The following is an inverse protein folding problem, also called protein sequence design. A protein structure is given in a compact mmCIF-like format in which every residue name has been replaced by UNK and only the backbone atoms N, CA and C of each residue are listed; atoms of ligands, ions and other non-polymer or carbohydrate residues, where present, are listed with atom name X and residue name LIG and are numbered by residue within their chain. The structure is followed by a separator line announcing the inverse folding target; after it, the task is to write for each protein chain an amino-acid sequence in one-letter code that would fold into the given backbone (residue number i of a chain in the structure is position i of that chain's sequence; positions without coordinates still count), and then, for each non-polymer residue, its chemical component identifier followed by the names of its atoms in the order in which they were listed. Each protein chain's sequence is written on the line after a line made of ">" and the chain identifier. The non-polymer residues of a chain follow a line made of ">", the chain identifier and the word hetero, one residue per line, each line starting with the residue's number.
data_IF_307550909678
#
_entry.id   IF_307550909678
#
_cell.length_a   1.000
_cell.length_b   1.000
_cell.length_c   1.000
_cell.angle_alpha   90.00
_cell.angle_beta   90.00
_cell.angle_gamma   90.00
#
_symmetry.space_group_name_H-M   'P 1'
#
loop_
_entity.id
_entity.type
_entity.pdbx_description
1 polymer ?
#
# COMPACT_ATOMS: atom_id res chain seq x y z
N UNK A 1 25.45 1.10 3.37
CA UNK A 1 25.54 2.24 2.22
C UNK A 1 24.27 2.02 1.68
N UNK A 2 23.41 2.71 1.52
CA UNK A 2 22.56 2.42 -0.01
C UNK A 2 22.99 2.40 -1.26
N UNK A 3 22.76 1.12 -1.95
CA UNK A 3 23.43 0.87 -3.43
C UNK A 3 21.98 1.45 -4.31
N UNK A 4 22.24 1.55 -5.77
CA UNK A 4 21.30 2.12 -6.89
C UNK A 4 19.63 1.81 -6.67
N UNK A 5 19.84 0.34 -6.61
CA UNK A 5 18.84 -0.45 -6.49
C UNK A 5 17.71 -0.40 -5.46
N UNK A 6 18.82 -0.69 -4.37
CA UNK A 6 18.17 -0.25 -2.99
C UNK A 6 17.47 1.68 -3.13
N UNK A 7 18.02 1.93 -3.41
CA UNK A 7 17.12 3.87 -3.70
C UNK A 7 16.13 3.83 -4.41
N UNK A 8 16.09 2.74 -5.80
CA UNK A 8 15.04 2.87 -6.58
C UNK A 8 13.74 1.70 -5.69
N UNK A 9 14.14 0.57 -5.39
CA UNK A 9 13.03 -0.08 -4.10
C UNK A 9 12.51 0.66 -3.45
N UNK A 10 13.64 1.88 -2.78
CA UNK A 10 12.46 2.80 -1.62
C UNK A 10 11.56 3.99 -1.98
N UNK A 11 12.32 4.33 -3.60
CA UNK A 11 11.68 5.17 -4.40
C UNK A 11 10.14 4.57 -4.70
N UNK A 12 10.30 3.77 -5.00
CA UNK A 12 9.05 2.93 -5.67
C UNK A 12 7.76 2.60 -4.59
N UNK A 13 8.87 2.40 -3.28
CA UNK A 13 7.58 2.04 -2.27
C UNK A 13 7.18 3.59 -1.63
N UNK A 14 7.73 4.85 -1.17
CA UNK A 14 7.75 6.06 -1.36
C UNK A 14 6.09 6.02 -2.32
N UNK A 15 6.59 6.19 -3.70
CA UNK A 15 5.50 6.41 -5.10
C UNK A 15 4.35 5.71 -4.64
N UNK A 16 4.39 4.13 -4.48
CA UNK A 16 2.96 3.81 -4.20
C UNK A 16 2.36 4.37 -2.85
N UNK A 17 2.64 4.46 -1.84
CA UNK A 17 2.32 5.12 -0.62
C UNK A 17 1.53 6.81 -1.18
N UNK A 18 2.88 7.84 -1.78
CA UNK A 18 2.03 8.78 -1.76
C UNK A 18 1.10 9.11 -3.26
N UNK A 19 1.17 8.28 -4.68
CA UNK A 19 0.75 8.59 -5.47
C UNK A 19 0.82 9.36 -6.45
N UNK A 20 1.96 10.22 -6.44
CA UNK A 20 2.52 11.63 -6.30
C UNK A 20 3.65 11.36 -6.34
N UNK A 21 4.83 11.79 -7.80
CA UNK A 21 6.32 11.85 -7.97
C UNK A 21 6.99 12.77 -6.95
N UNK A 22 6.56 14.03 -7.27
CA UNK A 22 6.61 15.08 -5.89
C UNK A 22 7.07 14.52 -4.72
N UNK A 23 6.13 13.93 -4.44
CA UNK A 23 6.14 14.03 -2.57
C UNK A 23 6.69 12.85 -2.94
N UNK A 24 6.86 11.65 -3.18
CA UNK A 24 7.56 10.60 -3.09
C UNK A 24 9.46 10.71 -3.38
N UNK A 25 9.90 11.47 -3.81
CA UNK A 25 11.11 11.95 -3.53
C UNK A 25 11.14 12.74 -2.31
N UNK A 26 10.22 14.22 -2.41
CA UNK A 26 10.45 14.26 -0.83
C UNK A 26 9.77 13.15 0.11
N UNK A 27 9.60 12.43 0.24
CA UNK A 27 8.94 11.53 1.36
C UNK A 27 10.19 10.61 1.47
N UNK A 28 10.88 10.43 0.27
CA UNK A 28 12.19 9.24 0.60
C UNK A 28 13.57 10.11 1.27
N UNK A 29 13.85 11.57 0.78
CA UNK A 29 14.57 12.75 0.83
C UNK A 29 14.52 12.75 2.14
N UNK A 30 13.60 13.19 2.99
CA UNK A 30 12.95 13.37 4.34
C UNK A 30 13.19 12.10 5.05
N UNK A 31 13.22 10.77 4.92
CA UNK A 31 13.20 9.38 5.26
C UNK A 31 14.92 9.48 5.21
N UNK A 32 15.50 9.72 3.99
CA UNK A 32 17.08 9.36 4.33
C UNK A 32 18.04 10.24 5.42
N UNK A 33 17.44 11.62 5.26
CA UNK A 33 17.98 12.56 6.37
C UNK A 33 17.78 11.91 7.12
N UNK A 34 16.75 11.29 7.66
CA UNK A 34 16.42 11.07 9.18
C UNK A 34 17.56 9.54 9.66
N UNK A 35 17.15 8.95 8.40
CA UNK A 35 18.44 7.93 8.68
C UNK A 35 19.64 8.06 8.49
N UNK A 36 20.41 8.93 8.07
CA UNK A 36 21.74 9.15 7.97
C UNK A 36 22.02 9.84 9.57
N UNK A 37 21.13 11.01 10.44
CA UNK A 37 20.68 11.44 11.50
C UNK A 37 21.27 10.39 12.56
N UNK A 38 20.55 9.05 12.81
CA UNK A 38 20.42 8.16 13.47
C UNK A 38 21.80 7.57 13.80
N UNK A 39 22.45 7.85 13.24
CA UNK A 39 24.17 7.00 13.23
C UNK A 39 24.06 6.17 14.03
N UNK A 40 23.07 4.65 13.65
CA UNK A 40 22.81 3.70 14.27
C UNK A 40 23.62 2.97 13.44
N UNK A 41 24.07 1.33 13.41
CA UNK A 41 24.39 0.50 12.77
C UNK A 41 22.86 -0.62 12.60
N UNK A 42 22.60 -0.59 11.96
CA UNK A 42 20.62 -1.55 11.76
C UNK A 42 21.00 -2.85 10.54
N UNK A 43 21.04 -3.96 11.21
CA UNK A 43 20.53 -5.25 10.20
C UNK A 43 20.01 -5.37 9.10
N UNK A 44 18.99 -4.52 9.10
CA UNK A 44 18.52 -4.59 7.68
C UNK A 44 17.87 -3.06 7.62
N UNK A 45 18.73 -2.20 6.52
CA UNK A 45 18.59 -1.12 6.22
C UNK A 45 17.12 -0.47 5.35
N UNK A 46 17.33 -1.47 4.53
CA UNK A 46 16.17 -1.06 3.73
C UNK A 46 14.55 -1.45 4.37
N UNK A 47 14.45 -2.53 5.06
CA UNK A 47 13.75 -2.56 5.91
C UNK A 47 13.32 -1.25 6.87
N UNK A 48 14.56 -1.02 7.82
CA UNK A 48 14.06 -0.14 7.96
C UNK A 48 13.75 1.13 7.86
N UNK A 49 14.08 1.76 6.82
CA UNK A 49 14.26 2.46 5.77
C UNK A 49 12.40 2.70 5.08
N UNK A 50 12.03 1.83 4.59
CA UNK A 50 10.45 1.32 4.99
C UNK A 50 9.67 1.89 5.70
N UNK A 51 9.83 1.29 7.44
CA UNK A 51 9.45 1.68 8.26
C UNK A 51 9.57 2.97 8.21
N UNK A 52 10.63 4.19 8.30
CA UNK A 52 10.72 5.87 8.71
C UNK A 52 10.06 5.99 7.50
N UNK A 53 9.74 5.66 5.93
CA UNK A 53 9.22 6.18 5.14
C UNK A 53 7.90 5.88 5.20
N UNK A 54 7.11 4.81 5.51
CA UNK A 54 6.10 4.78 6.19
C UNK A 54 5.12 5.36 7.26
N UNK A 55 6.38 5.70 8.53
CA UNK A 55 5.90 6.33 9.69
C UNK A 55 5.71 7.89 9.02
N UNK A 56 6.53 8.34 8.57
CA UNK A 56 6.50 9.65 7.68
C UNK A 56 5.27 10.10 6.94
N UNK A 57 4.84 9.16 6.63
CA UNK A 57 4.01 9.34 5.04
C UNK A 57 2.26 9.22 6.19
N UNK A 58 2.79 8.86 7.39
CA UNK A 58 1.11 8.46 7.77
C UNK A 58 0.84 10.07 8.71
N UNK A 59 2.43 10.49 9.30
CA UNK A 59 1.98 11.29 10.00
C UNK A 59 1.93 12.65 9.24
N UNK A 60 2.24 12.20 8.09
CA UNK A 60 1.38 13.98 7.39
C UNK A 60 0.11 13.84 6.24
N UNK A 61 -0.39 12.54 6.91
CA UNK A 61 -1.71 11.83 6.32
C UNK A 61 -2.40 12.68 7.23
N UNK A 62 -1.93 12.16 8.64
CA UNK A 62 -2.48 13.08 10.04
C UNK A 62 -3.26 14.19 10.38
N UNK A 63 -1.69 15.51 9.81
CA UNK A 63 -1.65 16.58 9.57
C UNK A 63 -2.78 16.79 8.69
N UNK A 64 -2.60 16.52 7.66
CA UNK A 64 -3.94 16.71 6.40
C UNK A 64 -4.91 16.59 6.70
N UNK A 65 -5.52 15.77 7.73
CA UNK A 65 -6.86 15.31 8.18
C UNK A 65 -7.53 14.26 7.40
N UNK A 66 -6.60 13.53 6.30
CA UNK A 66 -6.76 12.40 5.42
C UNK A 66 -7.51 11.45 5.90
N UNK A 67 -6.39 11.09 6.89
CA UNK A 67 -6.86 9.69 7.81
C UNK A 67 -8.22 9.37 8.82
N UNK A 68 -9.18 9.26 8.81
CA UNK A 68 -10.07 8.66 9.42
C UNK A 68 -9.86 7.26 10.41
N UNK A 69 -9.84 7.40 11.32
CA UNK A 69 -9.70 5.94 12.14
C UNK A 69 -10.90 5.81 12.38
N UNK A 70 -11.16 4.41 11.22
CA UNK A 70 -12.67 4.02 11.75
C UNK A 70 -12.52 2.56 12.90
N UNK A 71 -13.05 2.61 13.85
CA UNK A 71 -12.91 1.57 14.84
C UNK A 71 -13.94 0.35 14.21
N UNK A 72 -12.88 -1.01 14.33
CA UNK A 72 -13.61 -2.40 13.72
C UNK A 72 -14.42 -3.03 14.23
N UNK A 73 -15.24 -3.43 14.21
CA UNK A 73 -15.73 -4.96 15.04
C UNK A 73 -15.56 -5.99 14.11
N UNK A 74 -14.67 -7.05 14.34
CA UNK A 74 -14.71 -8.57 13.63
C UNK A 74 -15.50 -8.95 13.34
N UNK A 75 -16.75 -8.95 13.28
CA UNK A 75 -18.02 -9.68 13.28
C UNK A 75 -18.32 -9.91 11.95
N UNK A 76 -18.06 -9.28 10.56
CA UNK A 76 -18.27 -9.24 9.60
C UNK A 76 -17.46 -9.71 8.08
N UNK A 77 -16.83 -10.91 8.75
CA UNK A 77 -15.85 -11.77 7.57
C UNK A 77 -16.30 -12.74 7.23
N UNK A 78 -16.53 -12.98 5.74
CA UNK A 78 -17.66 -14.38 5.15
C UNK A 78 -16.45 -15.04 5.14
N UNK A 79 -16.79 -16.28 4.99
CA UNK A 79 -15.61 -17.47 5.43
C UNK A 79 -14.93 -18.25 4.03
N UNK A 80 -15.41 -17.12 3.01
CA UNK A 80 -15.11 -17.77 2.03
C UNK A 80 -14.30 -16.57 0.97
N UNK A 81 -12.77 -16.02 1.57
CA UNK A 81 -11.75 -15.11 0.50
C UNK A 81 -11.19 -15.49 -0.37
N UNK A 82 -11.83 -15.59 -1.43
CA UNK A 82 -11.19 -15.26 -2.75
C UNK A 82 -9.73 -14.38 -3.01
N UNK A 83 -8.10 -14.50 -3.36
CA UNK A 83 -7.12 -13.60 -2.95
C UNK A 83 -7.21 -13.75 -4.75
N UNK A 84 -7.45 -14.09 -5.71
CA UNK A 84 -7.13 -14.52 -7.06
C UNK A 84 -7.98 -13.52 -7.85
N UNK A 85 -8.87 -12.72 -7.43
CA UNK A 85 -9.50 -11.41 -8.19
C UNK A 85 -8.46 -9.71 -8.56
N UNK A 86 -8.24 -9.89 -7.12
CA UNK A 86 -6.88 -8.82 -7.06
C UNK A 86 -5.81 -8.67 -8.12
N UNK A 87 -4.83 -9.98 -8.04
CA UNK A 87 -3.88 -10.35 -8.64
C UNK A 87 -4.37 -9.81 -10.01
N UNK A 88 -5.28 -10.53 -10.45
CA UNK A 88 -5.93 -9.98 -12.15
C UNK A 88 -5.95 -8.72 -12.23
N UNK A 89 -6.39 -7.65 -11.29
CA UNK A 89 -6.29 -6.35 -11.24
C UNK A 89 -5.41 -5.27 -11.49
N UNK A 90 -4.16 -5.95 -10.82
CA UNK A 90 -2.89 -4.92 -11.04
C UNK A 90 -1.93 -6.33 -11.93
N UNK A 91 -2.69 -6.80 -12.86
CA UNK A 91 -1.71 -7.00 -14.26
C UNK A 91 -0.92 -5.98 -15.08
N UNK A 92 -1.94 -5.10 -15.01
CA UNK A 92 -1.82 -3.51 -15.90
C UNK A 92 -1.48 -2.60 -15.03
N UNK A 93 -0.43 -2.02 -15.53
CA UNK A 93 0.75 -0.88 -14.93
C UNK A 93 -0.24 0.28 -15.13
N UNK A 94 -1.28 0.54 -15.96
CA UNK A 94 -1.97 1.88 -15.57
C UNK A 94 -3.31 1.40 -14.95
N UNK A 95 -3.75 0.58 -14.83
CA UNK A 95 -4.62 0.12 -13.71
C UNK A 95 -4.23 0.07 -12.01
N UNK A 96 -2.53 -0.21 -12.16
CA UNK A 96 -2.31 -0.41 -11.06
C UNK A 96 -2.60 1.09 -10.07
N UNK A 97 -1.86 2.43 -10.81
CA UNK A 97 -1.70 3.55 -10.77
C UNK A 97 -3.52 3.74 -10.41
N UNK A 98 -4.29 4.01 -11.41
CA UNK A 98 -5.64 4.20 -10.70
C UNK A 98 -6.11 3.22 -9.43
N UNK A 99 -5.73 2.18 -9.18
CA UNK A 99 -5.67 0.88 -7.66
C UNK A 99 -5.36 2.09 -6.52
N UNK A 100 -4.21 2.49 -6.93
CA UNK A 100 -3.18 3.25 -5.98
C UNK A 100 -4.06 4.27 -5.12
N UNK A 101 -4.27 4.70 -6.59
CA UNK A 101 -5.18 6.43 -6.36
C UNK A 101 -6.16 6.58 -5.59
N UNK A 102 -7.15 5.40 -6.43
CA UNK A 102 -8.66 5.08 -5.34
C UNK A 102 -8.53 4.76 -3.51
N UNK A 103 -7.18 3.98 -3.30
CA UNK A 103 -7.11 3.28 -2.16
C UNK A 103 -6.48 4.63 -0.81
N UNK A 104 -6.79 4.10 0.62
CA UNK A 104 -6.54 4.55 1.26
C UNK A 104 -5.15 4.69 1.22
N UNK A 105 -4.78 5.64 2.41
CA UNK A 105 -2.95 5.38 2.54
C UNK A 105 -2.66 4.65 3.13
N UNK A 106 -3.25 3.83 4.31
CA UNK A 106 -3.04 2.66 5.42
C UNK A 106 -3.81 1.09 4.25
N UNK A 107 -4.29 1.24 3.25
CA UNK A 107 -4.49 0.29 2.34
C UNK A 107 -3.77 -0.02 1.38
N UNK A 108 -2.58 1.21 0.54
CA UNK A 108 -1.87 1.16 -0.31
C UNK A 108 -0.52 0.32 0.43
N UNK A 109 -0.37 0.62 1.95
CA UNK A 109 0.98 -0.26 2.28
C UNK A 109 -0.04 -1.93 2.33
N UNK A 110 -1.08 -2.33 3.07
CA UNK A 110 -1.26 -3.22 2.43
C UNK A 110 -1.15 -3.90 1.07
N UNK A 111 -1.82 -3.20 -0.05
CA UNK A 111 -1.41 -3.63 -1.10
C UNK A 111 -0.12 -4.10 -1.55
N UNK A 112 0.68 -2.90 -1.16
CA UNK A 112 2.09 -3.21 -1.03
C UNK A 112 2.85 -4.70 -0.85
N UNK A 113 2.42 -4.48 0.40
CA UNK A 113 2.96 -5.50 0.93
C UNK A 113 2.80 -7.29 0.22
N UNK A 114 1.18 -7.06 -0.03
CA UNK A 114 0.80 -8.25 -0.36
C UNK A 114 0.94 -8.68 -2.63
N UNK A 115 1.04 -7.62 -2.88
CA UNK A 115 1.39 -7.82 -4.21
C UNK A 115 2.79 -7.31 -5.11
N UNK A 116 3.27 -6.67 -3.96
CA UNK A 116 4.77 -6.74 -4.68
C UNK A 116 5.65 -6.85 -3.90
N UNK A 117 5.31 -7.11 -2.44
CA UNK A 117 6.45 -8.53 -1.69
C UNK A 117 6.39 -9.40 -1.88
N UNK A 118 5.42 -10.36 -1.58
CA UNK A 118 4.61 -11.47 -2.05
C UNK A 118 4.34 -11.86 -0.55
N UNK A 119 3.71 -10.78 0.35
CA UNK A 119 3.46 -11.13 1.61
C UNK A 119 1.89 -11.93 2.04
N UNK A 120 1.69 -12.94 2.68
CA UNK A 120 0.64 -13.43 3.48
C UNK A 120 0.40 -12.59 4.04
N UNK A 121 -1.09 -12.50 4.04
CA UNK A 121 -2.02 -11.91 5.23
C UNK A 121 -1.36 -11.74 6.99
N UNK A 122 -1.30 -12.87 6.90
CA UNK A 122 -0.31 -13.24 8.35
C UNK A 122 1.14 -12.36 8.87
N UNK A 123 1.94 -12.62 7.80
CA UNK A 123 3.34 -11.83 7.44
C UNK A 123 2.95 -10.21 7.96
N UNK A 124 1.78 -9.56 7.06
CA UNK A 124 1.24 -8.16 6.68
C UNK A 124 1.30 -7.82 8.13
N UNK A 125 0.37 -8.82 9.03
CA UNK A 125 0.08 -8.82 10.17
C UNK A 125 1.19 -8.15 11.19
N UNK A 126 1.97 -8.83 11.25
CA UNK A 126 3.10 -9.19 11.86
C UNK A 126 3.94 -7.73 11.68
N UNK A 127 4.37 -7.68 9.85
CA UNK A 127 5.02 -6.67 9.71
C UNK A 127 4.52 -4.79 10.29
N UNK A 128 3.10 -5.08 9.28
CA UNK A 128 2.09 -3.76 9.95
C UNK A 128 2.10 -3.54 11.58
N UNK A 129 2.60 -4.16 12.41
CA UNK A 129 1.99 -4.40 13.47
C UNK A 129 0.55 -4.46 14.19
N UNK A 130 -0.09 -5.13 13.19
CA UNK A 130 -1.74 -5.11 13.40
C UNK A 130 -2.42 -6.59 13.30
N UNK A 131 -3.52 -6.24 13.78
CA UNK A 131 -4.29 -8.00 14.66
C UNK A 131 -4.34 -8.33 13.08
N UNK A 132 -4.68 -9.43 12.79
CA UNK A 132 -4.80 -10.30 11.59
C UNK A 132 -6.29 -10.33 11.16
N UNK A 133 -7.26 -9.62 11.87
CA UNK A 133 -8.54 -9.46 11.41
C UNK A 133 -8.80 -8.02 10.84
N UNK A 134 -7.96 -7.27 11.14
CA UNK A 134 -7.88 -6.14 11.15
C UNK A 134 -7.03 -6.10 9.66
N UNK A 135 -6.38 -6.56 9.32
CA UNK A 135 -5.87 -7.23 7.89
C UNK A 135 -6.89 -7.43 6.83
N UNK A 136 -7.45 -8.71 7.63
CA UNK A 136 -8.43 -9.63 6.59
C UNK A 136 -9.52 -8.47 6.55
N UNK A 137 -10.04 -7.23 7.12
CA UNK A 137 -11.09 -6.74 7.22
C UNK A 137 -10.78 -5.69 5.78
N UNK A 138 -9.48 -5.28 5.95
CA UNK A 138 -9.24 -4.14 4.91
C UNK A 138 -9.37 -4.63 3.48
N UNK A 139 -8.70 -5.91 3.68
CA UNK A 139 -8.55 -6.40 2.73
C UNK A 139 -10.08 -7.11 1.66
N UNK A 140 -10.56 -7.05 2.18
CA UNK A 140 -12.45 -7.50 1.63
C UNK A 140 -12.71 -5.90 1.56
N UNK A 141 -12.43 -5.37 2.71
CA UNK A 141 -13.07 -3.49 2.04
C UNK A 141 -12.82 -3.56 0.22
N UNK A 142 -11.37 -3.16 0.96
CA UNK A 142 -10.63 -2.75 -0.53
C UNK A 142 -11.34 -3.87 -2.12
N UNK A 143 -11.47 -5.12 -1.90
CA UNK A 143 -12.11 -5.75 -3.03
C UNK A 143 -13.16 -5.24 -2.73
N UNK A 144 -13.92 -5.05 -2.18
CA UNK A 144 -15.32 -4.81 -2.13
C UNK A 144 -15.68 -3.39 -3.14
N UNK A 145 -14.46 -2.01 -2.70
CA UNK A 145 -14.27 -0.99 -3.28
C UNK A 145 -13.45 -1.24 -4.46
N UNK A 146 -12.98 -1.94 -5.07
CA UNK A 146 -12.44 -2.58 -6.73
C UNK A 146 -13.59 -2.96 -7.19
N UNK A 147 -14.04 -4.10 -6.79
CA UNK A 147 -15.10 -4.95 -7.64
C UNK A 147 -16.03 -3.54 -8.15
N UNK A 148 -16.74 -2.90 -7.22
CA UNK A 148 -17.79 -2.28 -7.24
C UNK A 148 -17.28 -0.97 -8.46
N UNK A 149 -16.13 -0.25 -8.50
CA UNK A 149 -15.40 0.37 -9.24
C UNK A 149 -14.96 0.54 -10.94
N UNK A 150 -14.31 -1.11 -10.81
CA UNK A 150 -13.49 -1.66 -12.37
C UNK A 150 -14.69 -2.64 -12.46
N UNK A 151 -15.53 -3.30 -12.25
CA UNK A 151 -16.28 -3.69 -12.94
C UNK A 151 -17.36 -3.08 -13.58
N UNK A 152 -17.78 -2.21 -13.35
CA UNK A 152 -18.65 -1.58 -14.15
C UNK A 152 -18.23 -0.85 -15.73
N UNK A 153 -16.37 -0.56 -15.64
CA UNK A 153 -15.66 -0.41 -16.76
C UNK A 153 -15.06 -1.91 -17.87
N UNK A 154 -15.67 -2.56 -17.14
CA UNK A 154 -15.41 -3.74 -18.38
C UNK A 154 -16.89 -3.75 -19.27
N UNK A 155 -17.47 -3.62 -18.89
CA UNK A 155 -19.19 -3.62 -19.45
C UNK A 155 -19.14 -2.38 -20.46
N UNK A 156 -18.32 -1.71 -20.56
CA UNK A 156 -17.96 -0.32 -21.12
C UNK A 156 -17.35 -0.67 -22.61
N UNK A 157 -16.41 -1.28 -22.68
CA UNK A 157 -15.39 -1.83 -23.58
C UNK A 157 -16.19 -2.61 -24.33
N UNK A 158 -17.06 -3.51 -24.19
CA UNK A 158 -18.00 -4.84 -24.83
C UNK A 158 -19.10 -3.97 -25.69
N UNK A 159 -19.40 -3.10 -25.31
CA UNK A 159 -20.85 -2.31 -26.42
C UNK A 159 -19.81 -1.23 -27.54
N UNK A 160 -18.46 -1.19 -27.66
CA UNK A 160 -18.11 -0.25 -28.86
C UNK A 160 -17.79 -1.45 -30.03
N UNK A 161 -17.52 -2.59 -29.50
CA UNK A 161 -17.27 -3.89 -30.82
C UNK A 161 -18.92 -4.44 -31.40
N UNK A 162 -19.47 -3.68 -31.71
CA UNK A 162 -20.57 -3.74 -32.92
C UNK A 162 -20.93 -3.03 -33.64
#
# INVERSE_FOLDING_TARGET
>A
MFDKDDLQLLYRYAYSLTCDEHDGYDLLQTALEKFIKLDIEVNQPVAYMKKIIYNRFIDDCRHKKIIQFENFEESDLPADFDVQTLEELLVNENMAEQILQFLEPDEREIIYCWAIEGFSTSEIAIKLEKPKGTVLSKIYRMRKKLSKQFSKDSNKTAEIEL
#
